data_IF_664377336371
#
_entry.id   IF_664377336371
#
_cell.length_a   1.000
_cell.length_b   1.000
_cell.length_c   1.000
_cell.angle_alpha   90.00
_cell.angle_beta   90.00
_cell.angle_gamma   90.00
#
_symmetry.space_group_name_H-M   'P 1'
#
loop_
_entity.id
_entity.type
_entity.pdbx_description
1 polymer ?
#
# COMPACT_ATOMS: atom_id res chain seq x y z
N UNK A 1 -5.59 3.88 -21.88
CA UNK A 1 -5.63 4.80 -21.08
C UNK A 1 -4.84 4.35 -18.92
N UNK A 2 -3.45 4.53 -18.98
CA UNK A 2 -3.52 4.05 -17.91
C UNK A 2 -3.81 4.96 -16.49
N UNK A 3 -4.73 4.52 -15.55
CA UNK A 3 -5.10 5.94 -14.34
C UNK A 3 -4.22 5.33 -13.51
N UNK A 4 -3.89 7.22 -13.08
CA UNK A 4 -2.99 7.30 -12.18
C UNK A 4 -3.84 7.75 -10.80
N UNK A 5 -3.34 6.87 -9.60
CA UNK A 5 -4.36 7.31 -8.26
C UNK A 5 -2.78 7.47 -7.71
N UNK A 6 -3.45 8.77 -6.70
CA UNK A 6 -2.37 9.39 -5.84
C UNK A 6 -2.29 8.90 -4.50
N UNK A 7 -1.53 8.07 -4.09
CA UNK A 7 -1.12 7.55 -2.69
C UNK A 7 -0.31 8.68 -1.84
N UNK A 8 -1.20 9.01 -0.21
CA UNK A 8 -1.21 9.86 0.84
C UNK A 8 0.29 9.54 1.79
N UNK A 9 0.77 10.06 2.49
CA UNK A 9 1.53 10.15 2.89
C UNK A 9 0.99 9.38 4.62
N UNK A 10 1.11 8.70 4.96
CA UNK A 10 0.54 7.76 6.67
C UNK A 10 0.94 8.59 7.38
N UNK A 11 1.47 9.34 7.63
CA UNK A 11 1.83 10.52 8.48
C UNK A 11 1.61 11.83 7.33
N UNK A 12 0.85 12.38 7.96
CA UNK A 12 1.18 13.87 7.15
C UNK A 12 1.40 14.73 8.54
N UNK A 13 1.92 16.11 8.55
CA UNK A 13 1.89 17.17 9.89
C UNK A 13 1.10 17.92 10.12
N UNK A 14 0.32 17.84 9.60
CA UNK A 14 -0.97 18.43 9.66
C UNK A 14 -2.04 18.67 8.41
N UNK A 15 -3.34 18.72 8.97
CA UNK A 15 -4.16 18.41 7.79
C UNK A 15 -4.57 19.53 6.85
N UNK A 16 -4.28 20.79 7.25
CA UNK A 16 -3.80 22.10 6.41
C UNK A 16 -2.82 22.07 5.23
N UNK A 17 -2.13 21.59 5.68
CA UNK A 17 -0.59 21.04 4.64
C UNK A 17 -1.32 19.92 3.48
N UNK A 18 -1.83 18.87 4.17
CA UNK A 18 -2.14 17.82 3.42
C UNK A 18 -3.06 18.36 2.15
N UNK A 19 -3.82 19.16 2.89
CA UNK A 19 -5.33 19.57 2.13
C UNK A 19 -5.12 20.67 1.10
N UNK A 20 -3.78 21.27 1.17
CA UNK A 20 -3.44 22.35 0.16
C UNK A 20 -3.11 21.73 -0.43
N UNK A 21 -2.09 20.67 -0.78
CA UNK A 21 -1.50 19.28 -1.26
C UNK A 21 -2.25 19.08 -2.52
N UNK A 22 -3.20 18.41 -1.83
CA UNK A 22 -4.12 18.05 -2.37
C UNK A 22 -4.95 18.32 -3.71
N UNK A 23 -5.16 19.28 -3.15
CA UNK A 23 -6.18 21.24 -4.04
C UNK A 23 -5.03 21.24 -5.09
N UNK A 24 -4.03 21.26 -4.74
CA UNK A 24 -3.01 21.52 -6.04
C UNK A 24 -2.60 20.66 -6.72
N UNK A 25 -3.06 19.10 -6.18
CA UNK A 25 -3.06 18.09 -7.39
C UNK A 25 -4.17 17.90 -8.18
N UNK A 26 -5.26 18.34 -7.36
CA UNK A 26 -6.38 18.78 -8.22
C UNK A 26 -6.82 19.34 -9.12
N UNK A 27 -6.16 20.36 -8.94
CA UNK A 27 -5.89 21.89 -10.07
C UNK A 27 -5.07 21.22 -11.29
N UNK A 28 -3.69 20.17 -10.89
CA UNK A 28 -3.06 19.50 -11.86
C UNK A 28 -3.95 18.03 -13.15
N UNK A 29 -5.06 17.72 -12.66
CA UNK A 29 -5.83 17.20 -13.14
C UNK A 29 -5.68 15.38 -12.43
N UNK A 30 -5.51 15.21 -11.20
CA UNK A 30 -5.60 14.22 -10.29
C UNK A 30 -6.80 14.27 -9.32
N UNK A 31 -7.72 13.38 -9.87
CA UNK A 31 -8.74 13.37 -8.87
C UNK A 31 -9.22 11.92 -8.26
N UNK A 32 -8.09 11.11 -8.18
CA UNK A 32 -8.39 9.97 -7.45
C UNK A 32 -7.27 9.78 -6.24
N UNK A 33 -7.27 9.35 -5.47
CA UNK A 33 -6.92 9.15 -4.41
C UNK A 33 -6.58 7.26 -3.49
N UNK A 34 -5.61 6.79 -2.97
CA UNK A 34 -5.53 5.80 -2.08
C UNK A 34 -5.72 5.84 -0.70
N UNK A 35 -6.77 5.82 0.12
CA UNK A 35 -7.34 5.89 1.12
C UNK A 35 -6.63 5.13 2.35
N UNK A 36 -5.31 5.34 2.67
CA UNK A 36 -4.82 4.03 3.95
C UNK A 36 -5.00 4.73 5.36
N UNK A 37 -6.27 5.78 5.83
CA UNK A 37 -6.30 5.84 7.15
C UNK A 37 -7.97 6.72 6.67
N UNK A 38 -8.65 6.59 7.84
CA UNK A 38 -10.10 7.18 7.73
C UNK A 38 -9.99 9.05 7.68
N UNK A 39 -9.05 9.39 7.90
CA UNK A 39 -8.70 10.79 7.85
C UNK A 39 -8.70 11.18 6.31
N UNK A 40 -7.84 10.29 5.70
CA UNK A 40 -8.13 10.30 4.09
C UNK A 40 -9.41 10.04 3.35
N UNK A 41 -9.83 9.24 3.80
CA UNK A 41 -11.27 9.13 3.52
C UNK A 41 -12.54 10.00 3.42
N UNK A 42 -12.22 11.19 4.80
CA UNK A 42 -13.21 12.08 4.97
C UNK A 42 -12.25 12.95 4.27
N UNK A 43 -11.21 13.42 3.90
CA UNK A 43 -10.65 14.67 3.12
C UNK A 43 -10.92 14.49 2.05
N UNK A 44 -10.88 13.26 1.17
CA UNK A 44 -11.39 13.15 0.04
C UNK A 44 -12.45 13.27 -0.27
N UNK A 45 -13.23 12.63 0.80
CA UNK A 45 -14.80 13.24 0.02
C UNK A 45 -14.92 14.77 0.14
N UNK A 46 -14.68 15.44 1.17
CA UNK A 46 -14.55 16.55 1.19
C UNK A 46 -14.51 17.70 0.23
N UNK A 47 -13.32 17.19 -0.35
CA UNK A 47 -12.51 17.50 -1.80
C UNK A 47 -13.36 17.18 -3.12
N UNK A 48 -14.17 16.09 -3.20
CA UNK A 48 -14.84 15.51 -4.55
C UNK A 48 -13.82 14.58 -4.83
N UNK A 49 -12.83 14.43 -4.23
CA UNK A 49 -11.87 12.86 -5.06
C UNK A 49 -12.65 11.93 -5.11
N UNK A 50 -12.19 10.61 -6.15
CA UNK A 50 -12.80 9.58 -6.35
C UNK A 50 -11.86 8.62 -5.26
N UNK A 51 -12.37 8.12 -4.43
CA UNK A 51 -11.65 7.15 -3.57
C UNK A 51 -11.72 5.75 -3.49
N UNK A 52 -10.37 5.25 -3.42
CA UNK A 52 -9.74 3.94 -3.80
C UNK A 52 -9.27 3.24 -1.80
N UNK A 53 -9.74 2.55 -1.76
CA UNK A 53 -9.66 1.83 -0.33
C UNK A 53 -7.89 1.46 -0.23
N UNK A 54 -7.32 1.74 0.13
CA UNK A 54 -5.55 0.90 0.48
C UNK A 54 -5.77 -0.41 1.90
N UNK A 55 -4.71 -0.95 1.45
CA UNK A 55 -4.39 -1.61 2.95
C UNK A 55 -4.17 -1.56 4.28
N UNK A 56 -3.85 -0.04 4.55
CA UNK A 56 -3.71 0.53 5.69
C UNK A 56 -5.44 0.89 6.03
N UNK A 57 -6.18 0.32 5.59
CA UNK A 57 -7.83 0.28 6.19
C UNK A 57 -8.10 -0.40 7.29
N UNK A 58 -6.46 -1.75 6.68
CA UNK A 58 -6.90 -3.12 7.77
C UNK A 58 -8.04 -3.88 7.51
N UNK A 59 -8.90 -4.12 6.29
CA UNK A 59 -10.08 -4.33 6.22
C UNK A 59 -10.19 -6.23 6.20
N UNK A 60 -10.72 -6.81 7.61
CA UNK A 60 -10.55 -8.01 7.75
C UNK A 60 -11.41 -8.82 7.37
N UNK A 61 -13.08 -8.16 7.49
CA UNK A 61 -14.40 -9.11 7.27
C UNK A 61 -15.47 -8.25 6.11
N UNK A 62 -16.62 -8.69 6.11
CA UNK A 62 -17.70 -7.88 5.43
C UNK A 62 -18.17 -6.75 5.84
N UNK A 63 -17.79 -6.69 7.32
CA UNK A 63 -19.17 -5.68 7.99
C UNK A 63 -17.86 -4.31 7.71
N UNK A 64 -16.87 -4.47 7.92
CA UNK A 64 -15.92 -3.15 7.68
C UNK A 64 -16.10 -2.73 6.28
N UNK A 65 -16.11 -3.63 4.97
CA UNK A 65 -15.69 -3.19 3.90
C UNK A 65 -17.22 -2.57 3.67
N UNK A 66 -18.62 -2.85 4.26
CA UNK A 66 -19.62 -2.43 4.39
C UNK A 66 -19.55 -1.02 4.61
N UNK A 67 -19.16 -0.98 5.72
CA UNK A 67 -18.47 0.41 6.55
C UNK A 67 -17.84 1.49 5.06
N UNK A 68 -16.75 1.26 5.12
CA UNK A 68 -16.33 2.24 3.90
C UNK A 68 -17.20 2.10 3.03
N UNK A 69 -18.00 1.26 1.98
CA UNK A 69 -18.50 1.53 0.87
C UNK A 69 -19.92 2.73 1.06
N UNK A 70 -20.18 3.12 2.29
CA UNK A 70 -21.09 3.94 2.88
C UNK A 70 -20.30 5.17 2.63
N UNK A 71 -18.47 4.88 3.17
CA UNK A 71 -18.10 6.88 2.53
C UNK A 71 -18.09 7.25 1.46
N UNK A 72 -18.48 5.98 0.19
CA UNK A 72 -18.39 6.59 -1.30
C UNK A 72 -17.21 6.11 -1.85
N UNK A 73 -16.51 4.77 -1.47
CA UNK A 73 -15.11 4.26 -1.95
C UNK A 73 -15.73 3.57 -3.25
N UNK A 74 -14.78 3.24 -4.34
CA UNK A 74 -14.93 2.92 -5.82
C UNK A 74 -14.88 1.34 -5.48
N UNK A 75 -13.30 0.92 -4.88
CA UNK A 75 -12.66 -0.06 -5.02
C UNK A 75 -12.24 -0.25 -3.55
N UNK A 76 -11.59 -1.38 -3.17
CA UNK A 76 -10.38 -1.60 -1.78
C UNK A 76 -9.81 -2.34 -1.85
N UNK A 77 -8.74 -2.35 -1.20
CA UNK A 77 -7.79 -3.64 -0.95
C UNK A 77 -7.83 -4.00 0.56
N UNK A 78 -8.00 -5.26 0.65
CA UNK A 78 -8.71 -6.41 1.92
C UNK A 78 -6.74 -6.26 2.64
N UNK A 79 -7.40 -6.52 3.92
CA UNK A 79 -5.97 -6.78 4.38
C UNK A 79 -5.07 -7.62 4.61
N UNK A 80 -3.95 -7.35 4.44
CA UNK A 80 -2.86 -8.58 4.19
C UNK A 80 -2.47 -9.89 5.60
N UNK A 81 -3.48 -9.66 6.45
CA UNK A 81 -3.54 -10.17 7.28
C UNK A 81 -4.73 -11.45 7.10
N UNK A 82 -5.30 -11.77 6.19
CA UNK A 82 -6.52 -12.71 5.30
C UNK A 82 -5.50 -13.07 4.53
N UNK A 83 -6.53 -15.00 3.94
CA UNK A 83 -5.76 -15.71 3.81
C UNK A 83 -6.46 -15.39 1.97
N UNK A 84 -6.41 -16.49 1.45
CA UNK A 84 -7.37 -15.71 -0.17
C UNK A 84 -8.37 -16.36 0.13
N UNK A 85 -8.87 -17.26 0.62
CA UNK A 85 -9.82 -18.04 1.08
C UNK A 85 -10.93 -17.09 1.67
N UNK A 86 -10.44 -16.60 3.29
CA UNK A 86 -11.17 -15.08 4.20
C UNK A 86 -11.47 -14.25 3.19
N UNK A 87 -10.77 -13.70 2.33
CA UNK A 87 -10.70 -12.43 1.52
C UNK A 87 -11.51 -12.42 0.43
N UNK A 88 -11.46 -13.72 -0.09
CA UNK A 88 -12.83 -13.84 -1.33
C UNK A 88 -14.07 -13.61 -0.63
N UNK A 89 -14.43 -13.96 0.90
CA UNK A 89 -15.55 -13.65 1.41
C UNK A 89 -16.34 -12.51 1.70
N UNK A 90 -15.22 -11.66 1.32
CA UNK A 90 -15.55 -10.30 1.24
C UNK A 90 -15.67 -9.20 0.36
N UNK A 91 -15.74 -9.91 -1.01
CA UNK A 91 -15.64 -9.37 -2.15
C UNK A 91 -16.85 -8.97 -2.65
N UNK A 92 -18.47 -9.45 -1.69
CA UNK A 92 -19.83 -9.45 -2.54
C UNK A 92 -20.38 -8.03 -2.92
N UNK A 93 -19.66 -6.79 -1.97
CA UNK A 93 -20.70 -5.59 -2.41
C UNK A 93 -19.72 -4.88 -3.06
N UNK A 94 -18.33 -4.67 -2.95
CA UNK A 94 -17.05 -3.36 -3.41
C UNK A 94 -16.12 -4.59 -3.74
N UNK A 95 -16.19 -4.06 -5.13
CA UNK A 95 -14.96 -4.47 -5.74
C UNK A 95 -13.28 -4.44 -4.86
N UNK A 96 -13.21 -5.70 -4.47
CA UNK A 96 -11.77 -5.79 -3.52
C UNK A 96 -10.76 -6.45 -4.09
N UNK A 97 -9.50 -5.99 -3.88
CA UNK A 97 -8.40 -6.35 -4.41
C UNK A 97 -7.75 -6.84 -3.13
N UNK A 98 -6.17 -7.46 -3.47
CA UNK A 98 -5.43 -7.76 -2.42
C UNK A 98 -3.50 -7.44 -2.74
N UNK A 99 -3.42 -7.37 -1.96
CA UNK A 99 -1.95 -7.22 -1.76
C UNK A 99 -0.99 -8.34 -2.47
N UNK A 100 -0.77 -8.26 -3.92
CA UNK A 100 0.12 -9.72 -4.37
C UNK A 100 1.57 -9.73 -4.23
N UNK A 101 1.69 -8.74 -4.40
CA UNK A 101 3.67 -8.21 -4.47
C UNK A 101 3.82 -7.66 -3.78
N UNK A 102 5.10 -7.62 -3.03
CA UNK A 102 6.02 -6.92 -2.62
C UNK A 102 6.38 -6.61 -0.67
N UNK A 103 7.61 -5.63 -0.40
CA UNK A 103 7.66 -6.00 0.96
C UNK A 103 6.59 -5.22 1.94
N UNK A 104 6.17 -6.32 2.75
CA UNK A 104 5.02 -5.59 3.66
C UNK A 104 5.72 -4.13 4.86
N UNK A 105 5.58 -3.26 5.62
CA UNK A 105 6.17 -2.26 5.83
C UNK A 105 6.01 -2.93 7.65
N UNK A 106 7.31 -3.22 7.95
CA UNK A 106 7.02 -3.96 9.26
C UNK A 106 6.92 -3.24 10.69
N UNK A 107 7.18 -1.64 10.37
CA UNK A 107 7.58 -0.58 11.44
C UNK A 107 7.76 1.03 10.25
N UNK A 108 7.11 2.04 11.09
CA UNK A 108 7.46 2.73 10.68
C UNK A 108 7.27 4.08 11.89
N UNK A 109 8.67 4.63 12.13
CA UNK A 109 8.46 5.74 12.72
C UNK A 109 9.42 6.49 12.64
N UNK A 110 9.04 8.00 13.32
CA UNK A 110 9.65 9.58 13.51
C UNK A 110 11.57 9.03 13.66
N UNK A 111 11.85 8.28 14.23
CA UNK A 111 12.91 8.20 14.61
C UNK A 111 13.65 7.05 13.57
N UNK A 112 14.91 7.43 13.46
CA UNK A 112 15.78 6.32 12.42
C UNK A 112 16.70 5.61 13.46
N UNK A 113 16.01 4.73 13.46
CA UNK A 113 17.19 3.50 14.82
C UNK A 113 18.80 3.38 14.10
N UNK A 114 18.79 3.70 12.56
CA UNK A 114 20.24 3.28 11.88
C UNK A 114 21.23 5.37 12.44
N UNK A 115 20.65 6.04 12.20
CA UNK A 115 21.22 7.39 12.58
C UNK A 115 21.36 7.20 13.92
N UNK A 116 20.76 6.88 14.86
CA UNK A 116 20.86 7.22 16.21
C UNK A 116 22.28 6.05 16.70
N UNK A 117 22.52 4.87 15.93
CA UNK A 117 23.77 3.85 16.39
C UNK A 117 24.49 4.16 15.51
N UNK A 118 24.23 4.70 14.13
CA UNK A 118 26.08 4.62 13.18
C UNK A 118 25.80 6.24 12.69
N UNK A 119 24.51 6.58 12.49
CA UNK A 119 24.40 7.94 11.48
C UNK A 119 24.60 7.60 10.07
N UNK A 120 24.11 8.77 9.34
CA UNK A 120 23.54 8.87 8.21
C UNK A 120 25.06 8.25 7.31
N UNK A 121 25.90 8.99 7.57
CA UNK A 121 27.34 8.58 6.66
C UNK A 121 27.25 7.11 6.61
N UNK A 122 27.36 6.68 7.32
CA UNK A 122 27.66 5.64 7.53
C UNK A 122 26.27 4.13 7.19
N UNK A 123 24.88 5.02 7.24
CA UNK A 123 23.87 4.14 6.92
C UNK A 123 24.25 2.97 5.33
N UNK A 124 23.43 1.76 5.77
CA UNK A 124 23.76 1.06 4.82
C UNK A 124 22.12 0.79 4.32
N UNK A 125 21.23 1.54 4.83
CA UNK A 125 19.62 1.09 4.07
C UNK A 125 19.13 0.16 4.80
N UNK A 126 19.60 -0.87 6.02
CA UNK A 126 19.40 -2.39 6.25
C UNK A 126 19.58 -2.14 7.95
N UNK A 127 18.86 -3.15 8.27
CA UNK A 127 18.91 -3.34 10.10
C UNK A 127 19.10 -5.25 9.46
N UNK A 128 19.47 -5.70 10.33
CA UNK A 128 20.03 -7.18 10.65
C UNK A 128 19.01 -7.33 12.24
N UNK A 129 18.73 -8.67 12.09
CA UNK A 129 17.85 -9.47 13.17
C UNK A 129 19.11 -10.22 13.55
N UNK A 130 18.44 -10.68 15.22
CA UNK A 130 19.36 -12.05 15.62
C UNK A 130 19.98 -13.21 14.84
N UNK A 131 19.19 -13.29 13.86
CA UNK A 131 19.07 -14.60 12.87
C UNK A 131 19.67 -14.40 11.79
N UNK A 132 20.37 -12.81 11.38
CA UNK A 132 21.04 -12.49 10.53
C UNK A 132 20.15 -11.92 8.89
N UNK A 133 18.78 -12.04 9.31
CA UNK A 133 17.50 -11.50 8.27
C UNK A 133 18.04 -10.38 8.27
N UNK A 134 18.22 -9.88 7.02
CA UNK A 134 18.47 -8.08 6.58
C UNK A 134 16.97 -7.63 5.84
N UNK A 135 16.54 -6.85 7.22
CA UNK A 135 15.37 -5.74 6.92
C UNK A 135 15.93 -3.97 6.34
N UNK A 136 15.00 -4.35 4.25
CA UNK A 136 15.45 -3.49 4.20
C UNK A 136 14.68 -1.97 4.69
N UNK A 137 15.42 -0.59 4.45
CA UNK A 137 15.49 0.49 5.74
C UNK A 137 15.25 1.79 4.36
N UNK A 138 14.00 2.14 4.30
CA UNK A 138 13.64 3.33 3.74
C UNK A 138 13.34 4.82 4.47
N UNK A 139 14.15 5.76 4.12
CA UNK A 139 14.47 6.74 4.50
C UNK A 139 13.28 8.15 3.52
N UNK A 140 12.45 8.49 4.31
CA UNK A 140 11.53 9.43 3.53
C UNK A 140 11.62 10.72 4.60
N UNK A 141 10.85 12.14 3.95
CA UNK A 141 10.71 13.07 4.70
C UNK A 141 9.89 13.18 5.83
N UNK A 142 10.78 12.95 7.17
CA UNK A 142 9.84 12.95 7.80
C UNK A 142 9.48 11.89 9.06
N UNK A 143 9.86 10.71 8.29
CA UNK A 143 10.10 9.49 8.68
C UNK A 143 10.82 8.78 7.86
N UNK A 144 10.60 7.00 8.86
CA UNK A 144 11.57 5.86 8.55
C UNK A 144 10.73 4.38 8.44
N UNK A 145 10.44 4.04 7.46
CA UNK A 145 9.99 2.25 7.16
C UNK A 145 10.93 1.03 7.30
N UNK A 146 10.92 0.50 8.11
CA UNK A 146 11.73 -0.90 7.71
C UNK A 146 10.74 -1.58 7.29
N UNK A 147 11.01 -2.30 5.76
CA UNK A 147 10.17 -3.26 5.30
C UNK A 147 10.53 -4.71 5.80
N UNK A 148 9.70 -5.77 5.73
CA UNK A 148 9.80 -7.48 5.48
C UNK A 148 10.85 -7.71 5.03
N UNK A 149 11.93 -8.71 5.27
CA UNK A 149 13.10 -8.80 4.85
C UNK A 149 12.76 -9.95 3.50
N UNK A 150 11.71 -10.63 3.56
CA UNK A 150 11.25 -11.65 2.54
C UNK A 150 9.70 -10.84 1.79
N UNK A 151 9.47 -10.62 0.75
CA UNK A 151 7.80 -10.10 -0.38
C UNK A 151 7.21 -10.98 -0.12
N UNK A 152 6.29 -10.23 0.08
CA UNK A 152 4.65 -11.17 -0.23
C UNK A 152 5.46 -11.46 -1.56
N UNK A 153 4.45 -12.62 -2.16
CA UNK A 153 4.27 -13.32 -3.39
C UNK A 153 3.31 -14.53 -3.97
N UNK A 154 2.35 -13.78 -4.56
CA UNK A 154 1.32 -14.68 -4.99
C UNK A 154 0.95 -15.32 -6.14
N UNK A 155 2.07 -14.89 -6.95
CA UNK A 155 2.17 -15.39 -8.33
C UNK A 155 1.86 -16.55 -9.01
N UNK A 156 2.74 -17.84 -7.95
CA UNK A 156 2.36 -19.17 -8.02
C UNK A 156 0.84 -20.02 -7.48
N UNK A 157 0.06 -18.82 -7.62
CA UNK A 157 -1.47 -19.21 -7.04
C UNK A 157 -2.49 -18.37 -7.57
N UNK A 158 -2.20 -18.03 -8.62
CA UNK A 158 -2.89 -16.96 -10.06
C UNK A 158 -4.25 -17.83 -10.22
N UNK A 159 -4.38 -19.08 -10.17
CA UNK A 159 -5.82 -19.30 -10.31
C UNK A 159 -6.83 -19.59 -9.29
N UNK A 160 -6.38 -19.06 -8.06
CA UNK A 160 -7.02 -18.23 -6.80
C UNK A 160 -7.56 -17.54 -6.98
N UNK A 161 -6.34 -16.28 -7.31
CA UNK A 161 -7.04 -14.79 -7.50
C UNK A 161 -7.75 -14.19 -8.39
N UNK A 162 -8.62 -15.08 -9.45
CA UNK A 162 -9.65 -14.98 -10.48
C UNK A 162 -10.78 -14.22 -9.37
N UNK A 163 -11.26 -14.03 -8.33
CA UNK A 163 -12.17 -13.33 -7.68
C UNK A 163 -12.15 -12.02 -7.00
N UNK A 164 -10.89 -11.64 -7.70
CA UNK A 164 -10.30 -10.58 -6.61
C UNK A 164 -10.32 -9.43 -8.27
N UNK A 165 -10.72 -8.22 -7.94
CA UNK A 165 -11.12 -6.95 -8.54
C UNK A 165 -9.83 -6.20 -9.15
N UNK A 166 -8.85 -6.51 -8.27
CA UNK A 166 -7.24 -5.40 -8.19
C UNK A 166 -6.28 -6.58 -7.37
N UNK A 167 -4.95 -6.92 -8.01
CA UNK A 167 -3.97 -6.83 -7.59
C UNK A 167 -2.75 -5.74 -7.74
N UNK A 168 -2.59 -5.34 -5.70
CA UNK A 168 -1.53 -4.61 -5.59
C UNK A 168 0.13 -5.25 -5.78
N UNK A 169 0.74 -4.83 -6.52
CA UNK A 169 2.09 -4.90 -6.83
C UNK A 169 2.80 -3.78 -6.21
N UNK A 170 3.39 -3.96 -5.31
CA UNK A 170 4.08 -2.37 -4.45
C UNK A 170 5.55 -2.78 -4.51
N UNK A 171 6.42 -1.88 -5.31
CA UNK A 171 7.76 -1.74 -5.89
C UNK A 171 8.05 -1.00 -4.84
N UNK A 172 9.45 -0.92 -3.76
CA UNK A 172 9.66 0.08 -3.02
C UNK A 172 11.33 0.04 -3.10
N UNK A 173 11.91 -1.24 -3.47
CA UNK A 173 13.27 -1.28 -3.37
C UNK A 173 14.07 -1.96 -4.72
N UNK A 174 13.05 -2.99 -5.40
CA UNK A 174 13.22 -3.55 -6.64
C UNK A 174 13.94 -1.98 -7.69
N UNK A 175 14.96 -2.70 -8.13
CA UNK A 175 15.44 -2.42 -9.31
C UNK A 175 14.67 -2.42 -10.43
N UNK A 176 14.83 -1.25 -11.61
CA UNK A 176 13.70 -1.73 -13.02
C UNK A 176 13.99 -2.82 -13.69
N UNK A 177 15.02 -3.99 -13.51
CA UNK A 177 14.92 -5.17 -14.24
C UNK A 177 13.90 -6.14 -13.50
N UNK A 178 14.50 -6.02 -12.09
CA UNK A 178 13.51 -6.96 -11.15
C UNK A 178 11.87 -6.44 -11.75
N UNK A 179 11.74 -5.28 -11.49
CA UNK A 179 9.71 -4.93 -11.66
C UNK A 179 10.33 -5.39 -13.35
N UNK A 180 10.59 -5.46 -14.16
CA UNK A 180 9.92 -5.90 -15.17
C UNK A 180 10.11 -7.69 -15.29
N UNK A 181 11.28 -8.55 -14.75
CA UNK A 181 10.82 -9.97 -14.59
C UNK A 181 9.96 -10.25 -13.41
N UNK A 182 8.91 -9.09 -12.42
CA UNK A 182 8.01 -9.16 -11.46
C UNK A 182 6.64 -9.35 -12.39
N UNK A 183 7.06 -8.15 -13.35
CA UNK A 183 5.50 -7.91 -14.30
C UNK A 183 5.28 -9.42 -15.14
N UNK A 184 6.07 -9.47 -16.02
CA UNK A 184 6.05 -10.51 -16.63
C UNK A 184 5.36 -12.25 -15.38
N UNK A 185 5.72 -12.54 -14.63
CA UNK A 185 5.04 -13.32 -14.03
C UNK A 185 3.53 -13.11 -13.64
N UNK A 186 3.45 -12.01 -13.02
CA UNK A 186 1.86 -11.71 -13.26
C UNK A 186 1.20 -11.43 -14.09
N UNK A 187 1.57 -11.00 -15.80
CA UNK A 187 1.20 -11.34 -16.99
C UNK A 187 1.35 -12.39 -17.98
N UNK A 188 1.92 -13.46 -17.18
CA UNK A 188 2.30 -14.61 -18.02
C UNK A 188 0.44 -15.44 -17.18
N UNK A 189 -0.14 -15.88 -18.29
CA UNK A 189 -1.09 -16.80 -17.93
C UNK A 189 -0.45 -18.11 -17.38
N UNK A 190 -0.83 -18.76 -16.06
CA UNK A 190 -0.19 -19.67 -15.51
C UNK A 190 -1.10 -20.84 -16.47
N UNK A 191 0.23 -21.63 -17.49
CA UNK A 191 0.00 -22.55 -18.08
C UNK A 191 -0.92 -23.88 -17.22
#
# INVERSE_FOLDING_TARGET
YKRQILTLPTFAPDETTLRKRLQACQAAGWNAILCDTIAHLVLGKQLGLELHGGTGLNLTNRHSVNVIQQYGVSDTLLSVELTIRQALSCCDRLPAGIFAYGHLPVMKTRLCPIREEVGCRSCKHQLKDRTNRTFPVFCTEGYTVIYNAVPVWVADRFQQLRGFSTLLLSFSIESPKQIQAILADYQAPCA
#
